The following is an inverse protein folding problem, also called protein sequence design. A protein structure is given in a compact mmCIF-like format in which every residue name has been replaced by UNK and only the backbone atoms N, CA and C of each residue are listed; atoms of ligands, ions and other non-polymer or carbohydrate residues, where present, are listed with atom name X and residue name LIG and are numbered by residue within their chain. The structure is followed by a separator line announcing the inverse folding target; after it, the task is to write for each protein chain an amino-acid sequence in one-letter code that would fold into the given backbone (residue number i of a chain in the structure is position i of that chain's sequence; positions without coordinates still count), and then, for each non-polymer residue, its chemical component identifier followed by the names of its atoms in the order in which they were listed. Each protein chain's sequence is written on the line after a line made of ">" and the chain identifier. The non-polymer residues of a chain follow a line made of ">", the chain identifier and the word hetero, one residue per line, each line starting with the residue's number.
data_IF_536700626568
#
_entry.id   IF_536700626568
#
_cell.length_a   1.000
_cell.length_b   1.000
_cell.length_c   1.000
_cell.angle_alpha   90.00
_cell.angle_beta   90.00
_cell.angle_gamma   90.00
#
_symmetry.space_group_name_H-M   'P 1'
#
loop_
_entity.id
_entity.type
_entity.pdbx_description
1 polymer ?
#
# COMPACT_ATOMS: atom_id res chain seq x y z
N UNK A 1 11.44 3.14 -2.16
CA UNK A 1 11.51 2.51 -0.60
C UNK A 1 9.85 1.75 -0.66
N UNK A 2 9.73 1.01 -0.18
CA UNK A 2 8.90 -0.47 -0.44
C UNK A 2 8.44 -0.78 0.78
N UNK A 3 7.21 -0.76 0.92
CA UNK A 3 5.86 -0.72 2.43
C UNK A 3 5.32 -2.56 2.39
N UNK A 4 4.88 -2.89 3.15
CA UNK A 4 4.19 -4.02 3.11
C UNK A 4 3.14 -3.70 4.30
N UNK A 5 1.41 -4.30 3.41
CA UNK A 5 0.31 -3.48 4.31
C UNK A 5 -0.33 -4.85 4.05
N UNK A 6 -0.99 -5.20 5.48
CA UNK A 6 -2.12 -6.21 5.12
C UNK A 6 -3.35 -5.68 4.21
N UNK A 7 -3.44 -4.51 4.47
CA UNK A 7 -4.75 -3.96 3.71
C UNK A 7 -4.68 -2.35 2.69
N UNK A 8 -4.46 -2.91 1.68
CA UNK A 8 -4.18 -1.46 1.04
C UNK A 8 -5.15 -0.58 0.72
N UNK A 9 -6.56 -1.05 0.55
CA UNK A 9 -7.61 -0.21 0.21
C UNK A 9 -7.86 0.15 1.68
N UNK A 10 -8.08 0.19 2.85
CA UNK A 10 -8.29 0.59 4.15
C UNK A 10 -6.89 1.48 3.90
N UNK A 11 -5.99 1.43 3.70
CA UNK A 11 -4.35 2.42 4.05
C UNK A 11 -4.33 3.48 2.98
N UNK A 12 -5.33 3.28 1.85
CA UNK A 12 -5.85 4.34 0.68
C UNK A 12 -6.95 5.00 1.40
N UNK A 13 -8.02 4.69 1.80
CA UNK A 13 -8.91 5.83 2.30
C UNK A 13 -8.28 6.55 3.74
N UNK A 14 -7.31 5.69 4.21
CA UNK A 14 -6.62 6.08 5.65
C UNK A 14 -5.58 7.81 4.86
N UNK A 15 -5.01 7.48 3.79
CA UNK A 15 -4.11 8.01 3.98
C UNK A 15 -4.73 9.31 2.90
N UNK A 16 -5.64 8.90 2.36
CA UNK A 16 -6.68 10.30 1.41
C UNK A 16 -7.61 10.98 2.48
N UNK A 17 -7.67 10.41 3.78
CA UNK A 17 -8.30 11.83 4.64
C UNK A 17 -7.59 11.60 5.60
N UNK A 18 -6.02 11.68 5.60
CA UNK A 18 -5.50 12.15 6.30
C UNK A 18 -4.62 13.75 4.87
N UNK A 19 -5.07 13.92 3.88
CA UNK A 19 -4.63 14.78 2.85
C UNK A 19 -3.75 14.30 2.09
N UNK A 20 -3.19 13.02 2.09
CA UNK A 20 -2.16 12.68 0.62
C UNK A 20 -2.81 12.69 -0.63
N UNK A 21 -2.66 13.07 -1.54
CA UNK A 21 -2.77 13.61 -2.89
C UNK A 21 -2.52 13.13 -3.90
N UNK A 22 -1.15 12.45 -3.59
CA UNK A 22 -0.27 12.09 -4.75
C UNK A 22 -0.19 10.64 -4.59
N UNK A 23 -0.89 10.23 -5.34
CA UNK A 23 -1.13 8.35 -5.55
C UNK A 23 -0.63 9.16 -7.17
N UNK A 24 0.80 7.92 -7.26
CA UNK A 24 1.50 7.87 -8.51
C UNK A 24 0.47 6.50 -8.94
N UNK A 25 0.32 5.40 -8.30
CA UNK A 25 -0.65 3.91 -8.52
C UNK A 25 -1.58 4.24 -7.64
N UNK A 26 -2.63 3.99 -8.31
CA UNK A 26 -3.86 3.15 -7.20
C UNK A 26 -4.07 2.10 -6.74
N UNK A 27 -4.09 1.33 -5.76
CA UNK A 27 -4.41 -0.21 -5.45
C UNK A 27 -4.89 -0.75 -6.73
N UNK A 28 -3.71 -1.42 -7.49
CA UNK A 28 -3.96 -2.56 -8.05
C UNK A 28 -3.66 -4.14 -7.88
N UNK A 29 -5.25 -5.08 -8.30
CA UNK A 29 -4.30 -6.08 -7.63
C UNK A 29 -3.97 -6.95 -8.44
N UNK A 30 -2.43 -7.81 -8.62
CA UNK A 30 -1.67 -8.74 -9.21
C UNK A 30 -2.21 -9.67 -8.68
N UNK A 31 -1.32 -10.70 -9.43
CA UNK A 31 -1.53 -12.46 -9.03
C UNK A 31 -0.79 -12.84 -8.14
N UNK A 32 0.49 -11.83 -7.47
CA UNK A 32 1.22 -11.14 -6.20
C UNK A 32 0.87 -11.01 -5.11
N UNK A 33 -0.66 -10.13 -5.47
CA UNK A 33 -1.04 -9.56 -4.16
C UNK A 33 -1.36 -8.04 -4.59
N UNK A 34 -1.96 -7.35 -3.60
CA UNK A 34 -2.43 -6.13 -4.42
C UNK A 34 -1.21 -5.33 -4.19
N UNK A 35 -0.81 -3.64 -4.98
CA UNK A 35 0.31 -2.89 -4.79
C UNK A 35 -0.55 -1.57 -5.02
N UNK A 36 0.32 -0.80 -4.71
CA UNK A 36 -0.30 1.34 -4.63
C UNK A 36 1.33 1.80 -4.77
N UNK A 37 1.15 2.84 -5.82
CA UNK A 37 2.21 3.45 -5.66
C UNK A 37 1.56 5.35 -4.98
N UNK A 38 2.53 5.77 -4.12
CA UNK A 38 2.54 7.22 -3.38
C UNK A 38 3.44 7.82 -3.53
N UNK A 39 3.45 9.04 -3.71
CA UNK A 39 4.93 9.91 -3.14
C UNK A 39 4.68 10.67 -2.10
N UNK A 40 5.57 10.66 -1.54
CA UNK A 40 5.31 11.84 -0.66
C UNK A 40 5.89 13.25 -0.92
N UNK A 41 5.90 14.34 0.09
CA UNK A 41 5.74 15.89 -0.60
C UNK A 41 7.44 15.63 -0.08
N UNK A 42 8.49 15.17 0.17
CA UNK A 42 9.85 15.32 -0.47
C UNK A 42 10.32 14.76 -1.70
N UNK A 43 8.85 14.47 -2.28
CA UNK A 43 8.94 13.79 -4.13
C UNK A 43 9.36 12.17 -3.89
N UNK A 44 9.63 11.91 -2.85
CA UNK A 44 10.45 9.79 -2.69
C UNK A 44 8.85 8.79 -3.41
N UNK A 45 9.27 8.67 -4.21
CA UNK A 45 8.36 7.26 -4.68
C UNK A 45 8.23 6.14 -3.67
N UNK A 46 7.15 6.14 -2.79
CA UNK A 46 6.84 5.15 -2.06
C UNK A 46 6.08 4.03 -2.87
N UNK A 47 6.03 3.17 -2.50
CA UNK A 47 5.70 1.61 -2.77
C UNK A 47 4.64 0.69 -2.01
N UNK A 48 3.76 0.29 -1.79
CA UNK A 48 2.99 -0.38 -1.05
C UNK A 48 2.45 -1.51 -1.74
N UNK A 49 2.98 -2.81 -0.92
CA UNK A 49 2.79 -4.15 -1.72
C UNK A 49 2.00 -4.89 -0.37
N UNK A 50 0.75 -4.93 -0.84
CA UNK A 50 -0.08 -6.15 0.04
C UNK A 50 0.45 -7.51 -0.75
N UNK A 51 0.61 -8.41 0.16
CA UNK A 51 0.73 -9.65 0.02
C UNK A 51 -0.49 -10.40 0.15
N UNK A 52 -0.62 -11.14 -1.11
CA UNK A 52 -1.69 -12.10 -1.11
C UNK A 52 -1.95 -12.85 -0.18
N UNK A 53 -2.94 -13.02 0.92
CA UNK A 53 -2.97 -13.73 2.30
C UNK A 53 -2.38 -15.05 2.27
N UNK A 54 -1.01 -15.33 2.12
CA UNK A 54 -0.27 -16.53 2.87
C UNK A 54 -0.71 -16.02 4.03
N UNK A 55 -2.08 -16.69 5.08
CA UNK A 55 -2.07 -16.50 6.40
C UNK A 55 -0.88 -16.58 7.20
N UNK A 56 -0.45 -15.09 7.66
CA UNK A 56 0.79 -15.21 8.66
C UNK A 56 0.10 -15.67 10.28
N UNK A 57 0.41 -17.15 9.84
CA UNK A 57 0.14 -17.79 11.28
C UNK A 57 0.76 -17.10 12.40
N UNK A 58 0.56 -16.50 13.08
CA UNK A 58 0.98 -15.50 14.62
C UNK A 58 1.90 -16.82 14.67
N UNK A 59 2.88 -16.49 14.83
CA UNK A 59 4.44 -17.73 15.87
C UNK A 59 3.74 -17.14 16.53
N UNK A 60 4.07 -18.91 17.84
CA UNK A 60 3.26 -18.69 19.09
C UNK A 60 4.69 -18.14 20.60
#
# INVERSE_FOLDING_TARGET
>A
LVFKADDIRGLYEKLKSRGVTDFTQEPTDHFYGTDMGVRDPFGNAIRILQQGKVAKKATA
#
